data_IF_975831642748
#
_entry.id   IF_975831642748
#
_cell.length_a   1.000
_cell.length_b   1.000
_cell.length_c   1.000
_cell.angle_alpha   90.00
_cell.angle_beta   90.00
_cell.angle_gamma   90.00
#
_symmetry.space_group_name_H-M   'P 1'
#
loop_
_entity.id
_entity.type
_entity.pdbx_description
1 polymer ?
#
# COMPACT_ATOMS: atom_id res chain seq x y z
N UNK A 1 -3.60 -18.84 -2.53
CA UNK A 1 -1.81 -18.57 -2.02
C UNK A 1 -2.57 -19.62 -0.68
N UNK A 2 -3.45 -20.55 -0.68
CA UNK A 2 -3.57 -21.18 0.68
C UNK A 2 -4.07 -20.61 2.08
N UNK A 3 -4.52 -19.33 2.11
CA UNK A 3 -5.02 -18.39 2.95
C UNK A 3 -6.39 -18.48 2.70
N UNK A 4 -6.93 -19.00 1.78
CA UNK A 4 -8.68 -18.85 2.19
C UNK A 4 -9.59 -18.91 3.12
N UNK A 5 -8.88 -19.49 3.91
CA UNK A 5 -9.31 -19.35 5.43
C UNK A 5 -9.03 -18.38 6.33
N UNK A 6 -8.33 -17.55 5.71
CA UNK A 6 -7.81 -16.27 6.51
C UNK A 6 -9.07 -15.24 6.12
N UNK A 7 -10.07 -15.30 5.27
CA UNK A 7 -11.24 -14.34 5.05
C UNK A 7 -12.01 -14.61 5.90
N UNK A 8 -12.69 -13.30 6.53
CA UNK A 8 -13.66 -13.19 7.36
C UNK A 8 -15.23 -13.13 6.87
N UNK A 9 -14.73 -12.68 5.48
CA UNK A 9 -16.08 -12.63 4.40
C UNK A 9 -15.77 -12.50 3.00
N UNK A 10 -16.49 -13.18 2.15
CA UNK A 10 -15.97 -12.95 0.57
C UNK A 10 -17.44 -12.26 -0.03
N UNK A 11 -17.20 -11.44 -1.35
CA UNK A 11 -18.28 -10.95 -1.89
C UNK A 11 -17.90 -12.12 -3.54
N UNK A 12 -18.67 -12.06 -4.10
CA UNK A 12 -18.89 -12.83 -4.90
C UNK A 12 -18.41 -11.81 -6.48
N UNK A 13 -18.56 -10.72 -6.26
CA UNK A 13 -18.86 -9.33 -7.09
C UNK A 13 -18.52 -7.88 -6.09
N UNK A 14 -17.72 -7.33 -7.03
CA UNK A 14 -17.31 -5.83 -6.93
C UNK A 14 -17.81 -5.18 -7.75
N UNK A 15 -18.33 -3.47 -7.49
CA UNK A 15 -18.62 -2.38 -8.20
C UNK A 15 -18.40 -1.41 -7.83
N UNK A 16 -17.96 -0.10 -8.88
CA UNK A 16 -17.57 1.17 -8.43
C UNK A 16 -19.05 2.15 -9.06
N UNK A 17 -19.17 3.18 -8.60
CA UNK A 17 -20.05 4.22 -9.06
C UNK A 17 -19.34 5.69 -9.17
N UNK A 18 -19.27 5.85 -10.39
CA UNK A 18 -18.24 7.04 -11.31
C UNK A 18 -19.54 8.11 -10.64
N UNK A 19 -20.38 8.26 -10.84
CA UNK A 19 -21.69 9.26 -10.37
C UNK A 19 -22.88 9.07 -10.08
N UNK A 20 -23.86 9.55 -10.10
CA UNK A 20 -25.33 9.03 -9.77
C UNK A 20 -25.52 8.69 -11.46
N UNK A 21 -25.50 8.64 -12.07
CA UNK A 21 -26.01 8.10 -13.52
C UNK A 21 -24.96 6.74 -13.78
N UNK A 22 -23.47 6.79 -13.44
CA UNK A 22 -22.36 5.91 -14.03
C UNK A 22 -22.33 4.74 -12.88
N UNK A 23 -22.58 3.09 -12.97
CA UNK A 23 -22.47 1.97 -12.43
C UNK A 23 -21.69 1.21 -12.88
N UNK A 24 -20.59 0.45 -12.71
CA UNK A 24 -19.65 -0.40 -13.25
C UNK A 24 -19.93 -1.56 -12.36
N UNK A 25 -19.60 -2.89 -12.97
CA UNK A 25 -19.29 -4.20 -11.87
C UNK A 25 -18.51 -4.70 -12.70
N UNK A 26 -17.72 -5.10 -11.64
CA UNK A 26 -16.52 -5.36 -11.83
C UNK A 26 -16.72 -7.58 -11.76
N UNK A 27 -16.26 -8.00 -12.41
CA UNK A 27 -16.84 -9.37 -12.78
C UNK A 27 -15.38 -10.11 -11.74
N UNK A 28 -15.25 -9.57 -10.45
CA UNK A 28 -14.31 -9.98 -9.62
C UNK A 28 -14.69 -10.02 -8.10
N UNK A 29 -14.08 -11.39 -7.50
CA UNK A 29 -14.64 -11.28 -6.08
C UNK A 29 -13.75 -10.21 -5.06
N UNK A 30 -13.95 -10.03 -3.96
CA UNK A 30 -13.65 -9.40 -2.89
C UNK A 30 -13.35 -9.79 -1.41
N UNK A 31 -12.32 -10.20 -1.16
CA UNK A 31 -11.85 -10.53 0.37
C UNK A 31 -11.51 -10.23 1.39
N UNK A 32 -12.04 -9.91 2.41
CA UNK A 32 -12.14 -9.51 3.41
C UNK A 32 -11.04 -9.89 4.59
N UNK A 33 -9.87 -9.84 4.21
CA UNK A 33 -8.97 -10.59 5.18
C UNK A 33 -8.98 -10.42 7.19
N UNK A 34 -9.23 -11.24 7.52
CA UNK A 34 -8.44 -11.58 9.43
C UNK A 34 -7.45 -11.18 9.67
N UNK A 35 -7.27 -9.80 10.00
CA UNK A 35 -5.62 -9.52 10.43
C UNK A 35 -5.28 -10.38 11.11
N UNK A 36 -6.22 -10.72 12.27
CA UNK A 36 -5.63 -11.76 13.69
C UNK A 36 -5.37 -12.97 12.95
N UNK A 37 -5.95 -13.42 12.38
CA UNK A 37 -6.02 -14.86 12.17
C UNK A 37 -4.91 -15.32 10.63
N UNK A 38 -4.50 -14.06 9.64
CA UNK A 38 -3.78 -14.46 8.81
C UNK A 38 -2.48 -13.69 9.64
N UNK A 39 -2.29 -13.03 10.50
CA UNK A 39 -0.82 -13.13 11.31
C UNK A 39 -0.99 -14.16 12.19
N UNK A 40 -1.74 -14.72 12.98
CA UNK A 40 -1.99 -16.27 14.02
C UNK A 40 -1.36 -17.60 12.71
N UNK A 41 -1.77 -17.29 11.73
CA UNK A 41 -1.46 -18.59 10.90
C UNK A 41 0.09 -18.39 10.20
N UNK A 42 0.22 -16.74 9.73
CA UNK A 42 1.84 -17.37 9.58
C UNK A 42 2.79 -17.13 11.02
N UNK A 43 2.65 -16.94 11.66
CA UNK A 43 3.27 -16.79 13.03
C UNK A 43 3.48 -18.42 13.02
N UNK A 44 2.30 -18.94 13.23
CA UNK A 44 2.09 -20.66 13.52
C UNK A 44 2.97 -21.55 13.00
N UNK A 45 2.78 -21.24 11.63
CA UNK A 45 3.85 -21.63 10.64
C UNK A 45 5.15 -21.33 10.58
N UNK A 46 5.99 -20.24 11.11
CA UNK A 46 6.79 -19.82 11.68
C UNK A 46 7.17 -20.73 12.54
N UNK A 47 6.75 -20.65 13.76
CA UNK A 47 6.87 -21.67 14.76
C UNK A 47 7.48 -23.20 14.74
N UNK A 48 6.87 -23.59 13.44
CA UNK A 48 6.58 -25.15 12.92
C UNK A 48 7.63 -25.43 12.29
N UNK A 49 8.45 -23.97 11.85
CA UNK A 49 9.56 -24.41 10.82
C UNK A 49 10.61 -24.01 11.79
N UNK A 50 10.58 -23.86 13.22
CA UNK A 50 12.00 -23.24 13.89
C UNK A 50 12.20 -21.77 13.91
N UNK A 51 11.41 -21.26 13.62
CA UNK A 51 11.84 -19.53 13.96
C UNK A 51 11.54 -19.61 15.15
N UNK A 52 12.51 -18.85 15.70
CA UNK A 52 12.41 -17.93 16.97
C UNK A 52 11.68 -16.48 17.11
N UNK A 53 11.01 -16.92 17.85
CA UNK A 53 10.67 -15.32 18.01
C UNK A 53 10.81 -14.71 19.31
N UNK A 54 11.72 -13.36 19.43
CA UNK A 54 11.76 -12.73 20.35
C UNK A 54 11.12 -11.28 20.65
N UNK A 55 10.43 -11.19 22.05
CA UNK A 55 9.62 -10.02 21.84
C UNK A 55 10.13 -8.95 22.60
N UNK A 56 11.48 -8.19 21.78
CA UNK A 56 11.49 -7.10 22.20
C UNK A 56 11.75 -6.03 20.68
N UNK A 57 11.99 -4.50 21.37
CA UNK A 57 11.77 -3.43 20.54
C UNK A 57 13.78 -3.06 20.08
N UNK A 58 13.48 -3.73 18.58
CA UNK A 58 14.84 -3.07 17.47
C UNK A 58 15.47 -1.92 17.99
N UNK A 59 15.79 -1.00 18.39
CA UNK A 59 16.36 -0.21 17.70
C UNK A 59 17.38 0.86 17.37
N UNK A 60 18.56 -0.06 16.89
CA UNK A 60 19.77 0.54 16.19
C UNK A 60 20.41 -1.31 16.03
N UNK A 61 20.90 -0.67 14.60
CA UNK A 61 22.16 -2.45 14.14
C UNK A 61 23.25 -1.29 13.65
N UNK A 62 24.21 -2.17 14.28
CA UNK A 62 25.81 -2.18 13.86
C UNK A 62 25.91 -2.85 13.12
N UNK A 63 27.16 -2.54 11.99
CA UNK A 63 27.22 -3.25 10.88
C UNK A 63 29.17 -3.68 11.28
N UNK A 64 29.03 -5.21 11.05
CA UNK A 64 30.52 -5.74 11.16
C UNK A 64 30.47 -5.96 9.36
N UNK A 65 31.91 -6.32 8.89
CA UNK A 65 32.03 -7.38 7.62
C UNK A 65 31.27 -8.07 7.14
N UNK A 66 30.82 -9.07 8.00
CA UNK A 66 30.22 -10.45 7.48
C UNK A 66 29.46 -10.75 8.73
N UNK A 67 28.72 -9.61 9.96
CA UNK A 67 27.44 -9.76 10.85
C UNK A 67 26.83 -8.31 10.91
N UNK A 68 25.89 -8.52 11.35
CA UNK A 68 24.99 -7.16 12.08
C UNK A 68 24.90 -7.64 13.33
N UNK A 69 25.14 -6.36 14.35
CA UNK A 69 24.51 -6.74 16.07
C UNK A 69 23.17 -6.07 15.64
N UNK A 70 22.05 -6.19 16.10
CA UNK A 70 21.22 -5.81 16.54
C UNK A 70 20.85 -4.87 18.23
N UNK A 71 20.62 -4.47 18.67
CA UNK A 71 20.50 -3.46 19.73
C UNK A 71 19.52 -3.19 20.07
N UNK A 72 18.49 -4.34 21.07
CA UNK A 72 17.46 -4.57 21.50
C UNK A 72 17.12 -3.57 22.75
N UNK A 73 15.82 -3.54 23.26
CA UNK A 73 15.46 -2.27 24.46
C UNK A 73 15.70 -3.26 25.15
N UNK A 74 15.38 -4.32 25.82
CA UNK A 74 15.44 -5.44 26.62
C UNK A 74 17.14 -6.41 27.28
N UNK A 75 17.85 -6.09 26.43
CA UNK A 75 19.28 -6.44 26.92
C UNK A 75 19.47 -7.81 27.08
N UNK A 76 18.77 -8.41 26.45
CA UNK A 76 18.89 -9.97 25.88
C UNK A 76 19.88 -10.29 24.68
N UNK A 77 20.92 -11.27 25.07
CA UNK A 77 22.04 -11.74 24.13
C UNK A 77 21.21 -12.78 23.04
N UNK A 78 21.43 -12.63 21.88
CA UNK A 78 20.96 -13.91 21.03
C UNK A 78 21.60 -14.04 19.85
N UNK A 79 22.54 -14.86 19.38
CA UNK A 79 22.73 -15.22 18.59
C UNK A 79 21.86 -15.94 16.78
N UNK A 80 21.28 -15.59 16.05
CA UNK A 80 20.43 -15.88 14.77
C UNK A 80 21.40 -15.72 13.37
N UNK A 81 20.93 -16.90 12.89
CA UNK A 81 21.55 -16.52 10.93
C UNK A 81 20.82 -15.58 10.81
N UNK A 82 19.80 -15.70 10.91
CA UNK A 82 18.94 -14.22 10.03
C UNK A 82 17.71 -13.91 11.04
N UNK A 83 17.50 -12.26 11.60
CA UNK A 83 16.69 -11.68 11.80
C UNK A 83 15.34 -11.01 11.44
N UNK A 84 14.21 -11.13 11.42
CA UNK A 84 13.39 -10.41 11.14
C UNK A 84 12.52 -9.57 11.87
N UNK A 85 12.75 -8.25 12.14
CA UNK A 85 12.22 -7.59 13.03
C UNK A 85 10.66 -6.86 12.40
N UNK A 86 9.76 -6.91 13.42
CA UNK A 86 8.42 -6.93 13.09
C UNK A 86 7.87 -6.15 14.53
N UNK A 87 7.52 -4.70 14.42
CA UNK A 87 6.55 -3.84 14.92
C UNK A 87 4.88 -3.51 15.50
N UNK A 88 5.14 -3.36 16.55
CA UNK A 88 3.93 -2.86 16.82
C UNK A 88 3.95 -1.62 17.74
N UNK A 89 3.70 -0.19 18.06
CA UNK A 89 3.50 0.47 19.13
C UNK A 89 2.39 0.19 20.27
N UNK A 90 3.07 0.27 21.56
CA UNK A 90 2.56 0.81 22.59
C UNK A 90 3.29 1.73 23.02
N UNK A 91 3.46 3.16 23.45
CA UNK A 91 4.02 3.57 24.77
C UNK A 91 5.31 3.93 25.25
N UNK A 92 5.63 5.43 24.83
CA UNK A 92 6.48 5.68 25.30
C UNK A 92 6.85 5.42 26.66
N UNK A 93 7.54 3.99 26.45
CA UNK A 93 8.12 4.03 28.34
C UNK A 93 9.68 4.23 28.76
N UNK A 94 10.20 4.44 29.67
CA UNK A 94 11.59 4.62 29.57
C UNK A 94 12.47 4.14 28.93
N UNK A 95 13.93 4.49 28.80
CA UNK A 95 14.97 3.70 28.14
C UNK A 95 15.93 3.02 29.97
N UNK A 96 16.06 1.92 29.78
CA UNK A 96 17.29 0.87 30.42
C UNK A 96 18.26 0.92 29.46
N UNK A 97 19.81 1.53 30.12
CA UNK A 97 21.01 1.84 29.90
C UNK A 97 21.68 0.27 30.17
N UNK A 98 21.02 -0.84 29.41
CA UNK A 98 21.98 -1.90 29.56
C UNK A 98 21.49 -2.88 28.62
N UNK A 99 22.15 -2.38 27.46
CA UNK A 99 21.66 -2.84 25.96
C UNK A 99 22.36 -4.47 25.65
N UNK A 100 21.67 -5.21 24.51
CA UNK A 100 22.26 -6.62 24.22
C UNK A 100 22.35 -6.71 23.25
N UNK A 101 23.18 -7.63 22.70
CA UNK A 101 23.64 -7.78 21.18
C UNK A 101 23.19 -8.68 20.50
N UNK A 102 22.41 -8.75 19.55
CA UNK A 102 21.73 -9.46 18.45
C UNK A 102 22.52 -9.81 17.31
N UNK A 103 23.51 -10.90 17.36
CA UNK A 103 24.14 -10.96 16.19
C UNK A 103 23.86 -11.83 15.03
N UNK A 104 23.70 -11.08 14.59
CA UNK A 104 23.36 -12.05 12.88
C UNK A 104 24.13 -11.99 11.38
N UNK A 105 23.70 -12.75 10.28
CA UNK A 105 24.40 -12.88 8.93
C UNK A 105 23.59 -11.61 8.53
N UNK A 106 22.10 -11.55 8.25
CA UNK A 106 21.20 -10.48 7.57
C UNK A 106 20.44 -9.92 8.74
N UNK A 107 19.82 -8.91 8.48
CA UNK A 107 18.83 -8.05 9.38
C UNK A 107 17.80 -8.07 7.72
N UNK A 108 16.84 -8.01 8.21
CA UNK A 108 15.10 -8.15 7.52
C UNK A 108 14.27 -6.86 8.30
N UNK A 109 13.94 -5.81 7.97
CA UNK A 109 13.56 -5.09 8.57
C UNK A 109 11.74 -4.93 8.07
N UNK A 110 10.75 -5.48 8.58
CA UNK A 110 9.59 -5.77 8.17
C UNK A 110 8.56 -4.80 9.04
N UNK A 111 9.29 -3.89 9.69
CA UNK A 111 8.38 -3.35 10.78
C UNK A 111 7.14 -2.29 10.07
N UNK A 112 7.66 -2.04 8.99
CA UNK A 112 6.25 -0.91 8.29
C UNK A 112 7.04 0.58 8.08
N UNK A 113 6.18 1.39 7.99
CA UNK A 113 6.12 2.66 7.56
C UNK A 113 7.24 3.15 8.62
N UNK A 114 7.18 3.47 9.58
CA UNK A 114 7.94 4.04 10.96
C UNK A 114 9.05 3.07 11.42
N UNK A 115 10.05 2.62 10.14
CA UNK A 115 11.01 1.69 10.44
C UNK A 115 12.15 3.02 10.28
N UNK A 116 13.42 2.93 11.71
CA UNK A 116 14.47 3.84 11.85
C UNK A 116 15.62 3.37 11.21
N UNK A 117 15.58 2.27 10.22
CA UNK A 117 16.59 1.27 10.62
C UNK A 117 16.97 1.60 8.75
N UNK A 118 16.60 1.81 8.19
CA UNK A 118 16.44 1.91 6.73
C UNK A 118 16.92 3.79 6.66
N UNK A 119 18.21 3.88 5.71
CA UNK A 119 18.40 5.11 5.15
C UNK A 119 17.18 5.05 3.88
N UNK A 120 16.84 6.62 3.67
CA UNK A 120 16.14 7.07 2.62
C UNK A 120 16.81 8.40 1.79
N UNK A 121 17.22 8.44 0.89
CA UNK A 121 17.53 10.14 0.37
C UNK A 121 16.69 11.09 0.50
N UNK A 122 17.46 11.39 1.68
CA UNK A 122 16.40 12.59 2.52
C UNK A 122 16.35 13.89 1.45
N UNK A 123 17.04 14.00 0.75
CA UNK A 123 17.15 15.52 -0.38
C UNK A 123 15.78 15.50 -1.17
N UNK A 124 15.14 13.78 -1.69
CA UNK A 124 14.21 13.56 -2.15
C UNK A 124 12.63 13.29 -1.78
N UNK A 125 12.91 12.75 -0.22
CA UNK A 125 11.84 12.40 0.88
C UNK A 125 10.35 12.53 0.96
N UNK A 126 10.66 13.97 1.70
CA UNK A 126 9.27 14.23 1.96
C UNK A 126 8.44 15.09 0.94
N UNK A 127 9.10 15.75 -0.27
CA UNK A 127 8.25 16.03 -1.20
C UNK A 127 8.08 15.28 -2.28
N UNK A 128 8.20 14.25 -2.26
CA UNK A 128 7.62 13.05 -3.20
C UNK A 128 6.29 12.38 -3.07
N UNK A 129 6.43 12.32 -1.42
CA UNK A 129 5.55 11.45 -0.98
C UNK A 129 3.88 11.89 -1.15
N UNK A 130 2.96 11.01 -1.82
CA UNK A 130 1.17 11.15 -1.99
C UNK A 130 0.70 10.47 -0.28
N UNK A 131 -0.20 10.82 0.12
CA UNK A 131 -0.32 9.99 1.36
C UNK A 131 -1.70 9.77 0.83
N UNK A 132 -2.47 8.25 1.14
CA UNK A 132 -4.11 7.75 1.33
C UNK A 132 -3.97 7.77 2.50
N UNK A 133 -5.41 8.31 2.97
CA UNK A 133 -5.89 8.56 3.87
C UNK A 133 -7.45 8.48 4.27
N UNK A 134 -7.80 7.73 5.08
CA UNK A 134 -9.15 7.45 5.70
C UNK A 134 -9.68 7.64 6.72
N UNK A 135 -10.84 7.25 6.94
CA UNK A 135 -11.84 7.27 8.16
C UNK A 135 -13.35 5.93 7.72
N UNK A 136 -12.72 5.06 8.61
CA UNK A 136 -13.25 3.76 8.59
C UNK A 136 -14.75 3.80 9.85
N UNK A 137 -15.58 3.19 9.56
CA UNK A 137 -16.30 3.16 10.64
C UNK A 137 -17.11 1.34 10.29
N UNK A 138 -17.29 1.25 11.66
CA UNK A 138 -18.36 -0.01 12.03
C UNK A 138 -19.34 0.55 12.07
N UNK A 139 -20.77 0.07 11.82
CA UNK A 139 -22.26 0.03 12.05
C UNK A 139 -22.93 -0.92 11.85
N UNK A 140 -24.11 -0.89 12.92
CA UNK A 140 -24.97 -1.75 12.49
C UNK A 140 -26.65 -0.86 12.01
N UNK A 141 -27.22 -1.39 11.37
CA UNK A 141 -28.32 -1.00 10.27
C UNK A 141 -29.41 -1.65 10.67
N UNK A 142 -30.57 -1.45 10.23
CA UNK A 142 -31.97 -1.88 10.38
C UNK A 142 -32.02 -2.67 8.74
N UNK A 143 -31.80 -2.01 7.71
CA UNK A 143 -32.31 -2.30 6.05
C UNK A 143 -30.62 -2.04 6.05
N UNK A 144 -30.04 -2.63 4.64
CA UNK A 144 -28.94 -2.40 4.24
C UNK A 144 -28.95 -1.37 2.94
N UNK A 145 -28.49 -0.24 2.72
CA UNK A 145 -28.24 0.62 1.65
C UNK A 145 -27.53 0.38 0.39
N UNK A 146 -26.49 -1.22 0.73
CA UNK A 146 -25.95 -1.97 -0.13
C UNK A 146 -26.10 -3.56 -0.16
N UNK A 147 -25.80 -3.94 -1.60
CA UNK A 147 -25.98 -5.38 -1.40
C UNK A 147 -25.68 -6.98 -0.92
N UNK A 148 -25.95 -7.33 -0.28
CA UNK A 148 -24.99 -8.23 1.01
C UNK A 148 -24.60 -9.28 -0.20
N UNK A 149 -24.18 -9.14 -1.52
CA UNK A 149 -23.67 -9.79 -2.14
C UNK A 149 -22.94 -9.13 -2.99
N UNK A 150 -22.07 -7.93 -2.43
CA UNK A 150 -21.52 -7.30 -3.34
C UNK A 150 -20.59 -6.16 -2.38
N UNK A 151 -19.39 -6.09 -2.72
CA UNK A 151 -18.50 -4.91 -2.18
C UNK A 151 -18.26 -3.90 -3.60
N UNK A 152 -18.73 -3.00 -2.85
CA UNK A 152 -18.40 -1.41 -3.51
C UNK A 152 -17.15 -0.83 -2.93
N UNK A 153 -16.22 -1.26 -3.99
CA UNK A 153 -15.15 -0.49 -4.30
C UNK A 153 -14.50 0.93 -4.35
N UNK A 154 -15.68 1.94 -4.71
CA UNK A 154 -15.59 3.30 -4.94
C UNK A 154 -16.88 3.87 -5.28
N UNK A 155 -17.36 4.79 -4.67
CA UNK A 155 -18.60 5.25 -4.91
C UNK A 155 -17.88 6.44 -4.87
N UNK A 156 -17.53 7.69 -5.90
CA UNK A 156 -17.40 8.98 -6.12
C UNK A 156 -18.45 10.09 -5.84
N UNK A 157 -19.76 9.60 -6.12
CA UNK A 157 -20.69 10.74 -5.81
C UNK A 157 -20.90 11.45 -4.53
N UNK A 158 -21.09 12.57 -4.72
CA UNK A 158 -20.69 13.78 -3.72
C UNK A 158 -22.55 14.53 -3.54
N UNK A 159 -23.62 13.61 -3.96
CA UNK A 159 -25.08 14.14 -3.99
C UNK A 159 -25.09 14.13 -2.69
N UNK A 160 -24.49 13.24 -1.75
CA UNK A 160 -24.59 12.47 0.05
C UNK A 160 -24.36 14.30 0.66
N UNK A 161 -23.75 15.38 0.39
CA UNK A 161 -23.29 16.57 0.84
C UNK A 161 -24.32 17.44 0.60
N UNK A 162 -25.78 17.19 -0.12
CA UNK A 162 -26.40 18.08 -0.15
C UNK A 162 -27.02 18.93 0.93
N UNK A 163 -27.04 18.60 2.02
CA UNK A 163 -27.40 18.99 3.17
C UNK A 163 -26.23 19.67 3.87
N UNK A 164 -25.13 19.78 3.13
CA UNK A 164 -23.94 20.18 3.55
C UNK A 164 -22.91 20.90 2.73
N UNK A 165 -23.69 21.58 1.65
CA UNK A 165 -23.45 21.97 0.52
C UNK A 165 -21.72 22.63 0.38
N UNK A 166 -21.79 23.31 1.40
CA UNK A 166 -20.29 24.01 1.95
C UNK A 166 -19.61 22.93 1.80
N UNK A 167 -19.49 21.37 1.87
CA UNK A 167 -18.34 20.48 1.49
C UNK A 167 -17.77 20.57 0.38
N UNK A 168 -19.12 20.82 -0.89
CA UNK A 168 -18.65 20.14 -2.31
C UNK A 168 -17.36 21.42 -2.51
N UNK A 169 -17.17 22.71 -2.68
CA UNK A 169 -16.00 23.05 -3.33
C UNK A 169 -14.61 22.27 -2.53
N UNK A 170 -14.54 22.06 -1.53
CA UNK A 170 -13.46 21.73 -1.24
C UNK A 170 -13.18 19.92 -1.35
N UNK A 171 -14.67 19.04 -1.45
CA UNK A 171 -14.69 17.98 -2.13
C UNK A 171 -13.93 18.17 -3.88
N UNK A 172 -14.93 18.45 -4.35
CA UNK A 172 -14.36 18.83 -5.77
C UNK A 172 -12.55 19.22 -6.11
N UNK A 173 -11.96 19.72 -5.51
CA UNK A 173 -10.81 20.04 -5.36
C UNK A 173 -9.83 18.80 -5.37
N UNK A 174 -10.29 18.13 -3.56
CA UNK A 174 -9.57 17.18 -3.33
C UNK A 174 -10.87 15.88 -2.87
N UNK A 175 -11.10 15.15 -3.78
CA UNK A 175 -11.99 13.98 -3.69
C UNK A 175 -11.66 12.84 -2.79
N UNK A 176 -13.00 12.70 -2.08
CA UNK A 176 -13.30 11.34 -1.28
C UNK A 176 -14.53 10.46 -2.12
N UNK A 177 -13.77 9.17 -1.48
CA UNK A 177 -15.00 8.19 -2.32
C UNK A 177 -14.97 7.35 -0.85
N UNK A 178 -15.99 6.19 -1.04
CA UNK A 178 -16.66 5.55 -0.36
C UNK A 178 -16.24 4.16 -0.45
N UNK A 179 -15.82 3.56 0.00
CA UNK A 179 -16.03 1.72 0.70
C UNK A 179 -16.85 1.17 0.80
N UNK A 180 -17.82 0.64 0.77
CA UNK A 180 -18.64 -0.20 1.73
C UNK A 180 -18.90 -1.72 1.60
N UNK A 181 -18.83 -2.13 2.74
CA UNK A 181 -18.43 -4.08 2.80
C UNK A 181 -19.67 -4.38 3.43
N UNK A 182 -20.28 -4.61 3.13
CA UNK A 182 -21.49 -5.64 4.10
C UNK A 182 -21.59 -6.98 4.72
N UNK A 183 -20.90 -6.81 6.08
CA UNK A 183 -20.08 -8.10 6.79
C UNK A 183 -21.26 -8.69 6.83
N UNK A 184 -22.55 -8.62 7.53
CA UNK A 184 -23.79 -9.68 7.34
C UNK A 184 -25.05 -9.13 7.40
N UNK A 185 -26.49 -9.68 7.61
CA UNK A 185 -27.64 -8.72 7.61
C UNK A 185 -27.94 -7.75 8.21
N UNK A 186 -27.41 -7.27 9.25
CA UNK A 186 -27.52 -5.66 9.71
C UNK A 186 -26.32 -5.36 10.40
N UNK A 187 -25.00 -5.63 9.68
CA UNK A 187 -23.67 -4.93 10.29
C UNK A 187 -22.43 -4.81 8.45
N UNK A 188 -22.19 -3.57 8.83
CA UNK A 188 -21.53 -2.91 7.51
C UNK A 188 -20.41 -2.27 8.09
N UNK A 189 -19.20 -2.20 7.40
CA UNK A 189 -17.98 -1.69 7.36
C UNK A 189 -18.23 -0.33 5.96
N UNK A 190 -17.54 0.66 6.48
CA UNK A 190 -17.97 1.96 5.77
C UNK A 190 -16.68 2.68 5.74
N UNK A 191 -15.80 2.96 4.59
CA UNK A 191 -14.62 4.10 4.57
C UNK A 191 -14.79 4.76 3.80
N UNK A 192 -14.61 6.42 4.40
CA UNK A 192 -14.43 7.50 3.40
C UNK A 192 -13.07 7.50 3.19
N UNK A 193 -12.23 7.93 1.98
CA UNK A 193 -11.09 7.65 1.79
C UNK A 193 -10.55 8.61 0.97
N UNK A 194 -9.80 9.63 1.06
CA UNK A 194 -8.80 10.58 -0.07
C UNK A 194 -7.47 9.32 -0.45
N UNK A 195 -7.74 9.27 -1.98
CA UNK A 195 -7.22 8.19 -2.76
C UNK A 195 -5.78 8.54 -2.74
N UNK A 196 -5.36 9.96 -2.89
CA UNK A 196 -4.26 10.22 -3.04
C UNK A 196 -4.00 11.81 -2.97
N UNK A 197 -3.07 12.50 -1.67
CA UNK A 197 -3.30 14.07 -1.85
C UNK A 197 -1.18 14.32 -1.78
N UNK A 198 -1.28 15.94 -1.35
CA UNK A 198 -0.14 16.06 -1.21
C UNK A 198 -0.22 17.57 -1.59
N UNK A 199 -0.39 18.29 0.02
CA UNK A 199 -0.30 17.57 1.70
C UNK A 199 -1.19 16.55 1.74
N UNK A 200 -0.97 15.90 2.93
CA UNK A 200 -1.82 14.86 2.86
C UNK A 200 -3.46 16.25 3.60
N UNK A 201 -4.58 15.14 3.25
CA UNK A 201 -6.01 15.65 3.55
C UNK A 201 -6.06 15.69 4.91
N UNK A 202 -6.90 16.93 5.30
CA UNK A 202 -6.80 16.42 7.12
C UNK A 202 -7.61 15.63 7.78
N UNK A 203 -7.36 15.27 8.96
CA UNK A 203 -8.74 14.28 9.29
C UNK A 203 -9.90 14.41 9.77
N UNK A 204 -9.67 15.60 9.93
CA UNK A 204 -10.87 16.57 10.61
C UNK A 204 -11.62 16.28 9.08
N UNK A 205 -11.29 17.14 8.17
CA UNK A 205 -12.30 17.10 6.48
C UNK A 205 -12.44 15.83 6.10
N UNK A 206 -12.06 14.82 6.55
CA UNK A 206 -12.36 13.50 5.99
C UNK A 206 -13.63 13.04 7.02
N UNK A 207 -13.74 13.21 8.28
CA UNK A 207 -14.42 12.59 9.08
C UNK A 207 -15.61 13.69 8.89
N UNK A 208 -15.68 15.11 8.52
CA UNK A 208 -16.50 15.81 7.94
C UNK A 208 -17.87 15.32 7.34
N UNK A 209 -16.88 14.75 5.93
CA UNK A 209 -17.21 14.08 4.91
C UNK A 209 -18.27 13.11 5.09
N UNK A 210 -17.33 11.83 5.94
CA UNK A 210 -17.50 10.75 6.31
C UNK A 210 -19.66 10.87 7.20
N UNK A 211 -19.14 11.94 7.87
CA UNK A 211 -20.66 12.60 8.86
C UNK A 211 -21.57 12.79 7.98
N UNK A 212 -21.21 13.40 7.07
CA UNK A 212 -22.42 14.27 5.89
C UNK A 212 -23.17 12.67 5.38
N UNK A 213 -22.44 11.90 4.54
CA UNK A 213 -22.59 10.65 4.33
C UNK A 213 -23.41 9.97 4.78
N UNK A 214 -23.03 9.33 5.99
CA UNK A 214 -23.85 9.08 7.44
C UNK A 214 -24.93 9.37 7.43
N UNK A 215 -24.92 10.85 8.01
CA UNK A 215 -26.74 11.29 7.92
C UNK A 215 -27.34 11.14 6.60
N UNK A 216 -26.86 11.19 5.19
CA UNK A 216 -27.31 11.01 4.37
C UNK A 216 -28.52 9.38 3.97
N UNK A 217 -27.28 8.89 4.47
CA UNK A 217 -27.60 6.96 4.81
C UNK A 217 -28.44 6.96 5.99
N UNK A 218 -28.67 7.83 6.67
CA UNK A 218 -29.76 7.38 8.31
C UNK A 218 -28.55 6.46 9.13
N UNK A 219 -27.42 5.91 9.09
CA UNK A 219 -26.51 5.45 9.46
C UNK A 219 -25.96 5.86 10.74
N UNK A 220 -25.77 4.88 12.02
CA UNK A 220 -25.19 5.24 13.33
C UNK A 220 -24.05 4.58 12.96
N UNK A 221 -23.17 5.55 13.61
CA UNK A 221 -22.02 4.81 13.80
C UNK A 221 -21.92 3.77 15.20
N UNK A 222 -20.75 3.11 15.48
CA UNK A 222 -20.20 2.05 16.57
C UNK A 222 -18.63 2.50 16.88
N UNK A 223 -18.09 2.22 15.90
CA UNK A 223 -16.79 2.03 16.15
C UNK A 223 -16.04 2.62 15.15
N UNK A 224 -14.72 3.90 15.17
CA UNK A 224 -13.93 4.13 14.17
C UNK A 224 -12.29 3.71 14.05
N UNK A 225 -12.22 3.71 13.00
CA UNK A 225 -10.92 3.11 12.57
C UNK A 225 -10.02 4.20 11.56
N UNK A 226 -8.76 4.07 12.07
CA UNK A 226 -8.01 5.70 10.70
C UNK A 226 -6.97 4.98 10.21
N UNK A 227 -6.84 5.53 9.43
CA UNK A 227 -5.73 4.55 8.32
C UNK A 227 -5.28 5.75 7.31
N UNK A 228 -3.64 5.85 7.45
CA UNK A 228 -2.54 6.69 6.64
C UNK A 228 -1.72 5.60 6.22
N UNK A 229 -2.04 5.69 4.67
CA UNK A 229 -0.50 5.34 3.52
C UNK A 229 0.09 6.30 3.58
N UNK A 230 1.68 5.86 3.28
CA UNK A 230 2.31 7.17 2.26
C UNK A 230 2.34 6.08 1.03
N UNK A 231 2.30 7.03 -0.23
CA UNK A 231 2.31 6.45 -0.73
C UNK A 231 3.22 6.93 -1.80
N UNK A 232 3.76 6.03 -2.98
CA UNK A 232 5.41 6.23 -3.72
C UNK A 232 6.16 6.55 -3.00
N UNK A 233 7.20 8.10 -3.22
CA UNK A 233 8.34 8.34 -2.57
C UNK A 233 9.35 7.85 -2.76
N UNK A 234 10.72 7.66 -2.51
CA UNK A 234 11.74 7.45 -3.02
C UNK A 234 11.56 5.93 -2.28
N UNK A 235 12.63 4.72 -3.44
CA UNK A 235 12.76 3.88 -2.44
C UNK A 235 13.94 3.97 -1.73
N UNK A 236 14.37 2.86 -0.46
CA UNK A 236 15.50 2.95 0.55
C UNK A 236 16.70 3.09 -0.69
N UNK A 237 18.01 3.59 0.05
CA UNK A 237 19.36 3.48 -0.65
C UNK A 237 19.43 1.98 -1.11
N UNK A 238 19.83 1.67 -2.28
CA UNK A 238 19.82 0.21 -2.44
C UNK A 238 21.24 0.02 -3.37
N UNK A 239 22.42 -0.89 -2.85
CA UNK A 239 21.94 -1.70 -1.76
C UNK A 239 22.48 -1.36 -0.47
N UNK A 240 21.76 -1.39 0.61
CA UNK A 240 22.51 -1.11 2.29
C UNK A 240 22.61 -2.65 3.08
N UNK A 241 22.72 -1.90 4.16
CA UNK A 241 23.18 -3.54 5.32
C UNK A 241 21.85 -4.25 5.70
N UNK A 242 20.65 -3.57 5.89
CA UNK A 242 19.42 -3.90 6.37
C UNK A 242 18.63 -3.86 5.15
N UNK A 243 18.04 -5.06 5.21
CA UNK A 243 17.68 -5.60 4.41
C UNK A 243 15.70 -4.78 4.65
N UNK A 244 15.20 -4.03 3.82
CA UNK A 244 13.25 -3.89 4.22
C UNK A 244 12.92 -5.09 3.52
N UNK A 245 11.81 -5.33 4.32
CA UNK A 245 10.48 -6.02 3.57
C UNK A 245 9.08 -5.29 3.55
N UNK A 246 8.34 -5.49 2.49
CA UNK A 246 6.69 -4.95 2.77
C UNK A 246 7.10 -3.27 2.84
N UNK A 247 6.36 -2.76 3.50
CA UNK A 247 6.18 -1.04 3.35
C UNK A 247 7.59 -0.20 3.40
N UNK A 248 8.56 -1.06 4.38
CA UNK A 248 9.75 -0.47 4.67
C UNK A 248 10.91 -0.79 3.18
N UNK A 249 10.55 -1.79 2.16
CA UNK A 249 11.10 -1.92 1.10
C UNK A 249 10.70 -0.92 0.37
N UNK A 250 9.50 -0.47 0.60
CA UNK A 250 9.06 0.41 -0.86
C UNK A 250 8.01 -0.20 -2.22
N UNK A 251 7.71 -1.06 -1.05
CA UNK A 251 7.12 -2.36 -2.33
C UNK A 251 5.35 -1.47 -2.35
N UNK A 252 4.80 -0.53 -1.42
CA UNK A 252 3.55 0.11 -1.34
C UNK A 252 3.08 0.36 -3.32
N UNK A 253 1.98 0.17 -3.47
CA UNK A 253 1.66 0.37 -4.88
C UNK A 253 1.64 1.94 -5.02
N UNK A 254 2.36 2.88 -5.77
CA UNK A 254 2.30 4.35 -5.73
C UNK A 254 0.57 5.15 -5.50
N UNK A 255 -0.24 4.21 -6.77
CA UNK A 255 -1.07 4.94 -7.05
C UNK A 255 -2.30 4.47 -6.09
N UNK A 256 -2.67 3.57 -5.46
CA UNK A 256 -3.60 2.25 -4.96
C UNK A 256 -3.59 2.45 -3.99
N UNK A 257 -2.41 2.20 -2.89
CA UNK A 257 -1.70 2.11 -1.10
C UNK A 257 -1.81 0.29 -0.98
N UNK A 258 -2.31 -0.49 -2.04
CA UNK A 258 -2.09 -2.19 -1.87
C UNK A 258 -0.59 -2.66 -2.02
N UNK A 259 -0.69 -3.33 -0.52
CA UNK A 259 0.39 -3.54 -0.75
C UNK A 259 0.48 -5.14 0.29
N UNK A 260 -0.33 -5.81 0.80
CA UNK A 260 -0.50 -6.84 1.40
C UNK A 260 -0.04 -8.48 0.30
N UNK A 261 -0.74 -8.54 -0.60
CA UNK A 261 -0.74 -9.61 -1.71
C UNK A 261 1.07 -8.96 -2.24
N UNK A 262 1.11 -8.50 -2.31
CA UNK A 262 2.47 -8.02 -3.30
C UNK A 262 3.30 -8.55 -2.12
N UNK A 263 3.25 -7.81 -0.71
CA UNK A 263 4.53 -8.32 0.11
C UNK A 263 4.81 -9.79 0.56
N UNK A 264 3.27 -10.37 0.39
CA UNK A 264 3.60 -12.27 0.21
C UNK A 264 3.98 -12.77 -0.63
N UNK A 265 4.27 -12.13 -1.85
CA UNK A 265 4.59 -12.56 -2.81
C UNK A 265 6.35 -12.62 -3.08
N UNK A 266 6.59 -10.96 -2.72
CA UNK A 266 7.80 -11.16 -2.44
C UNK A 266 8.33 -11.39 -1.25
N UNK A 267 7.62 -12.24 -0.44
CA UNK A 267 8.32 -12.91 0.75
C UNK A 267 9.25 -14.06 0.62
N UNK A 268 8.68 -14.78 -0.44
CA UNK A 268 8.85 -15.58 -1.33
C UNK A 268 10.64 -16.06 -1.82
N UNK A 269 10.38 -14.76 -2.92
CA UNK A 269 11.52 -14.64 -3.32
C UNK A 269 12.53 -14.02 -2.76
N UNK A 270 12.59 -13.00 -1.49
CA UNK A 270 13.60 -12.79 -1.03
C UNK A 270 14.53 -13.79 -0.01
N UNK A 271 12.90 -14.97 0.40
CA UNK A 271 13.94 -16.06 1.36
C UNK A 271 14.51 -16.85 0.52
N UNK A 272 14.13 -16.80 -1.07
CA UNK A 272 14.97 -18.05 -2.02
C UNK A 272 16.54 -17.31 -2.29
N UNK A 273 16.64 -15.95 -2.15
CA UNK A 273 17.65 -15.42 -2.72
C UNK A 273 18.54 -15.42 -1.02
N UNK A 274 17.87 -15.45 0.08
CA UNK A 274 18.50 -15.79 1.20
C UNK A 274 19.01 -17.00 1.24
N UNK A 275 18.07 -18.25 1.06
CA UNK A 275 18.41 -19.42 0.67
C UNK A 275 20.21 -19.84 0.12
N UNK A 276 19.71 -19.51 -1.23
CA UNK A 276 20.81 -19.33 -2.01
C UNK A 276 21.95 -18.59 -2.03
N UNK A 277 21.87 -18.03 -1.10
CA UNK A 277 23.17 -16.87 -0.60
C UNK A 277 23.85 -17.57 0.83
N UNK A 278 23.13 -18.51 1.38
CA UNK A 278 23.38 -18.44 3.14
C UNK A 278 23.61 -20.08 2.98
N UNK A 279 22.80 -20.82 2.31
CA UNK A 279 22.59 -22.26 2.36
C UNK A 279 23.21 -23.10 1.44
N UNK A 280 24.20 -22.33 0.33
CA UNK A 280 25.40 -22.56 -0.49
C UNK A 280 27.01 -23.11 -0.29
N UNK A 281 27.39 -24.42 -0.78
CA UNK A 281 28.60 -24.85 0.11
C UNK A 281 29.40 -23.32 -0.51
N UNK A 282 29.33 -22.80 -1.35
CA UNK A 282 30.16 -21.42 -1.15
C UNK A 282 29.15 -19.92 -0.45
N UNK A 283 28.95 -20.48 0.63
CA UNK A 283 28.33 -19.30 1.45
C UNK A 283 28.65 -17.38 0.80
N UNK A 284 27.92 -17.07 0.44
CA UNK A 284 27.74 -15.49 -0.10
C UNK A 284 27.34 -14.95 1.03
N UNK A 285 28.45 -13.68 1.45
CA UNK A 285 28.11 -12.92 2.96
C UNK A 285 28.43 -11.43 2.63
N UNK A 286 27.82 -10.91 3.87
CA UNK A 286 28.52 -9.09 3.81
C UNK A 286 27.70 -8.38 2.74
N UNK A 287 28.00 -7.13 2.14
CA UNK A 287 27.65 -6.45 1.11
C UNK A 287 27.71 -7.22 -0.28
N UNK A 288 27.80 -8.43 -0.15
CA UNK A 288 27.50 -9.25 -1.44
C UNK A 288 25.90 -10.03 -1.19
N UNK A 289 25.69 -10.51 -0.05
CA UNK A 289 24.50 -11.48 -0.10
C UNK A 289 23.77 -9.42 0.32
N UNK A 290 23.68 -8.71 0.72
CA UNK A 290 22.79 -7.57 0.90
C UNK A 290 22.14 -6.64 -0.44
N UNK A 291 23.78 -6.95 -1.53
CA UNK A 291 23.00 -6.67 -2.92
C UNK A 291 22.34 -8.01 -3.31
N UNK A 292 22.68 -8.90 -3.35
CA UNK A 292 22.01 -10.12 -3.93
C UNK A 292 20.21 -10.24 -3.51
N UNK A 293 20.36 -9.99 -2.17
CA UNK A 293 18.67 -9.91 -1.62
C UNK A 293 17.72 -8.70 -1.93
N UNK A 294 18.80 -7.34 -1.87
CA UNK A 294 18.03 -6.24 -2.50
C UNK A 294 17.85 -6.03 -3.86
N UNK A 295 18.56 -6.93 -4.82
CA UNK A 295 18.00 -6.92 -5.84
C UNK A 295 17.35 -8.01 -6.68
N UNK A 296 16.88 -9.02 -5.58
CA UNK A 296 15.95 -9.90 -5.73
C UNK A 296 14.75 -9.05 -5.58
N UNK A 297 14.23 -8.00 -4.79
CA UNK A 297 13.14 -7.35 -4.10
C UNK A 297 12.75 -5.90 -5.79
N UNK A 298 14.10 -5.34 -6.23
CA UNK A 298 14.46 -4.52 -6.69
C UNK A 298 15.55 -4.66 -8.05
N UNK A 299 14.71 -5.77 -9.10
CA UNK A 299 15.58 -5.70 -9.88
C UNK A 299 15.31 -4.49 -11.27
N UNK A 300 16.38 -4.35 -11.90
CA UNK A 300 15.89 -2.76 -13.06
C UNK A 300 14.93 -2.75 -13.38
N UNK A 301 14.23 -3.61 -13.91
CA UNK A 301 12.72 -3.96 -14.61
C UNK A 301 11.57 -3.46 -13.35
N UNK A 302 11.85 -4.08 -12.33
CA UNK A 302 10.96 -3.83 -11.17
C UNK A 302 10.91 -1.80 -10.62
N UNK A 303 11.78 -1.67 -10.99
CA UNK A 303 12.39 -0.21 -10.56
C UNK A 303 11.71 0.85 -11.87
N UNK A 304 11.58 0.21 -13.40
CA UNK A 304 11.13 0.77 -14.57
C UNK A 304 9.85 0.56 -14.01
N UNK A 305 9.17 -0.42 -14.27
CA UNK A 305 7.77 -0.80 -14.34
C UNK A 305 6.87 0.05 -12.55
N UNK A 306 7.66 0.56 -11.62
CA UNK A 306 7.36 1.10 -10.30
C UNK A 306 7.28 3.04 -10.78
N UNK A 307 7.85 3.33 -12.05
CA UNK A 307 8.08 4.52 -12.74
C UNK A 307 6.64 5.20 -13.09
N UNK A 308 5.99 3.58 -13.90
CA UNK A 308 4.75 4.11 -14.15
C UNK A 308 3.38 4.40 -13.27
N UNK A 309 3.88 3.46 -12.24
CA UNK A 309 3.20 3.39 -10.44
C UNK A 309 3.35 4.88 -10.35
N UNK A 310 4.31 5.48 -10.10
CA UNK A 310 4.64 6.66 -9.83
C UNK A 310 4.07 7.85 -10.35
N UNK A 311 3.73 7.63 -11.95
CA UNK A 311 3.43 8.21 -13.20
C UNK A 311 2.19 8.76 -12.62
N UNK A 312 1.14 7.37 -12.35
CA UNK A 312 -0.02 7.54 -12.40
C UNK A 312 -0.99 8.39 -11.19
N UNK A 313 0.02 7.91 -9.97
CA UNK A 313 -0.15 8.92 -9.08
C UNK A 313 0.10 10.13 -8.88
N UNK A 314 0.90 10.67 -9.76
CA UNK A 314 1.52 11.97 -10.16
C UNK A 314 0.54 12.65 -11.01
N UNK A 315 -0.46 11.47 -12.02
CA UNK A 315 -1.78 12.18 -12.46
C UNK A 315 -2.83 12.49 -11.89
N UNK A 316 -2.86 11.33 -11.03
CA UNK A 316 -4.52 11.31 -9.96
C UNK A 316 -3.92 12.75 -8.86
N UNK A 317 -2.90 12.81 -8.25
CA UNK A 317 -2.67 14.19 -7.86
C UNK A 317 -3.11 15.73 -7.84
N UNK A 318 -3.58 15.34 -9.57
CA UNK A 318 -3.99 16.45 -10.31
C UNK A 318 -5.13 16.84 -10.64
N UNK A 319 -5.77 15.77 -10.52
CA UNK A 319 -7.17 15.72 -10.87
C UNK A 319 -8.24 16.31 -9.65
N UNK A 320 -9.05 17.18 -10.16
CA UNK A 320 -10.38 17.29 -9.53
C UNK A 320 -11.39 15.86 -9.32
N UNK A 321 -12.62 16.10 -8.95
CA UNK A 321 -13.26 15.49 -8.66
C UNK A 321 -13.75 14.68 -10.11
N UNK A 322 -14.46 15.94 -11.15
CA UNK A 322 -14.97 15.15 -12.57
C UNK A 322 -13.50 14.56 -13.28
N UNK A 323 -12.57 15.12 -13.43
CA UNK A 323 -11.49 14.53 -13.57
C UNK A 323 -11.16 12.92 -13.53
N UNK A 324 -11.07 13.13 -12.23
CA UNK A 324 -10.92 11.45 -11.15
C UNK A 324 -12.33 10.94 -11.86
N UNK A 325 -13.39 11.13 -12.02
CA UNK A 325 -14.35 10.21 -12.17
C UNK A 325 -14.60 10.14 -13.74
N UNK A 326 -13.64 10.63 -14.51
CA UNK A 326 -13.60 10.11 -15.69
C UNK A 326 -12.54 10.13 -16.19
N UNK A 327 -11.35 9.67 -15.40
CA UNK A 327 -10.17 8.91 -15.14
C UNK A 327 -10.56 7.10 -14.57
N UNK A 328 -10.99 7.17 -13.60
CA UNK A 328 -11.93 6.03 -13.35
C UNK A 328 -13.31 5.23 -14.30
N UNK A 329 -13.43 6.33 -14.84
CA UNK A 329 -14.70 5.12 -15.73
C UNK A 329 -14.38 4.66 -16.99
N UNK A 330 -13.06 5.33 -17.82
CA UNK A 330 -12.62 4.87 -18.76
C UNK A 330 -11.18 3.97 -18.30
N UNK A 331 -10.66 3.91 -16.83
CA UNK A 331 -9.81 2.52 -16.28
C UNK A 331 -10.33 1.65 -16.29
N UNK A 332 -12.05 1.68 -15.56
CA UNK A 332 -12.90 0.36 -15.62
C UNK A 332 -13.71 -0.04 -16.72
N UNK A 333 -13.50 0.76 -17.89
CA UNK A 333 -13.83 0.48 -19.48
C UNK A 333 -12.58 -0.53 -20.24
N UNK A 334 -11.22 -0.73 -19.71
CA UNK A 334 -10.49 -1.42 -20.46
C UNK A 334 -10.46 -2.60 -19.89
N UNK A 335 -9.48 -3.71 -20.88
CA UNK A 335 -9.71 -5.09 -20.83
C UNK A 335 -9.34 -5.41 -19.31
N UNK A 336 -9.73 -6.50 -18.78
CA UNK A 336 -9.77 -6.87 -16.70
C UNK A 336 -8.22 -7.03 -17.28
N UNK A 337 -7.92 -7.80 -18.17
CA UNK A 337 -6.06 -8.30 -17.57
C UNK A 337 -5.47 -6.80 -17.03
N UNK A 338 -5.45 -5.44 -18.04
CA UNK A 338 -4.96 -4.43 -17.17
C UNK A 338 -4.67 -3.58 -16.30
N UNK A 339 -6.77 -3.21 -15.76
CA UNK A 339 -6.79 -3.37 -14.54
C UNK A 339 -6.16 -4.02 -13.06
N UNK A 340 -6.96 -5.06 -13.44
CA UNK A 340 -6.27 -6.23 -12.57
C UNK A 340 -4.65 -6.26 -12.48
N UNK A 341 -3.98 -6.15 -13.60
CA UNK A 341 -2.73 -6.14 -13.74
C UNK A 341 -2.17 -5.25 -12.38
N UNK A 342 -2.46 -3.80 -13.04
CA UNK A 342 -2.06 -2.76 -12.77
C UNK A 342 -2.44 -2.55 -10.96
N UNK A 343 -3.91 -2.72 -10.76
CA UNK A 343 -3.68 -2.78 -9.07
C UNK A 343 -2.50 -3.79 -7.97
N UNK A 344 -2.68 -4.89 -9.03
CA UNK A 344 -1.76 -5.69 -8.64
C UNK A 344 0.03 -5.75 -8.92
N UNK A 345 0.34 -5.06 -9.07
CA UNK A 345 1.30 -4.98 -9.71
C UNK A 345 1.99 -6.05 -10.32
N UNK A 346 1.53 -6.40 -11.11
CA UNK A 346 1.98 -7.61 -12.26
C UNK A 346 2.13 -7.48 -13.51
N UNK A 347 2.23 -6.08 -14.37
CA UNK A 347 1.83 -5.70 -15.69
C UNK A 347 3.70 -5.69 -15.67
N UNK A 348 3.84 -6.04 -17.20
CA UNK A 348 5.08 -6.02 -17.73
C UNK A 348 5.57 -4.17 -18.19
N UNK A 349 6.54 -4.21 -18.35
CA UNK A 349 7.07 -2.66 -18.93
C UNK A 349 5.86 -2.40 -20.67
N UNK A 350 5.90 -3.42 -20.67
CA UNK A 350 4.97 -3.12 -22.59
C UNK A 350 3.69 -3.21 -22.16
N UNK A 351 2.92 -4.25 -21.04
CA UNK A 351 1.86 -4.01 -20.75
C UNK A 351 1.24 -2.84 -20.11
N UNK A 352 2.03 -2.00 -19.39
CA UNK A 352 1.99 -0.69 -18.86
C UNK A 352 2.26 0.02 -19.89
N UNK A 353 3.27 0.35 -21.14
CA UNK A 353 3.09 1.04 -22.12
C UNK A 353 1.58 1.20 -22.51
N UNK A 354 1.12 -0.07 -22.97
CA UNK A 354 -0.12 0.15 -23.68
C UNK A 354 -1.48 0.06 -22.99
N UNK A 355 -1.31 -0.24 -21.62
CA UNK A 355 -2.30 0.40 -20.60
C UNK A 355 -2.35 1.50 -20.98
N UNK A 356 -1.39 2.65 -20.64
CA UNK A 356 -1.37 3.75 -20.76
C UNK A 356 -1.56 4.49 -22.40
N UNK A 357 -1.20 3.94 -23.29
CA UNK A 357 -1.59 4.34 -24.92
C UNK A 357 -3.20 3.80 -24.76
N UNK A 358 -3.86 2.48 -24.18
CA UNK A 358 -5.35 2.36 -24.11
C UNK A 358 -6.65 3.25 -23.38
N UNK A 359 -5.55 3.83 -22.26
CA UNK A 359 -6.35 4.35 -21.02
C UNK A 359 -6.44 6.08 -21.72
N UNK A 360 -5.39 6.72 -22.83
CA UNK A 360 -5.26 7.45 -23.26
C UNK A 360 -6.30 7.51 -24.40
N UNK A 361 -6.43 5.96 -25.30
CA UNK A 361 -7.13 6.40 -26.35
C UNK A 361 -9.09 6.35 -25.72
N UNK A 362 -8.90 5.39 -24.74
CA UNK A 362 -10.30 5.56 -24.37
C UNK A 362 -11.03 6.81 -23.71
N UNK A 363 -9.93 7.18 -23.02
CA UNK A 363 -9.98 8.75 -22.24
C UNK A 363 -10.94 9.82 -22.68
N UNK A 364 -11.79 10.40 -22.18
CA UNK A 364 -12.71 11.86 -23.46
C UNK A 364 -12.03 12.96 -23.06
N UNK A 365 -11.99 13.15 -24.28
CA UNK A 365 -11.17 15.04 -24.75
C UNK A 365 -10.47 15.79 -23.62
N UNK A 366 -11.35 15.88 -22.97
CA UNK A 366 -11.10 16.53 -21.42
C UNK A 366 -10.01 16.12 -20.40
N UNK A 367 -10.62 14.70 -20.25
CA UNK A 367 -9.44 13.97 -19.63
C UNK A 367 -8.54 14.17 -20.37
N UNK A 368 -8.11 13.74 -21.95
CA UNK A 368 -6.97 13.99 -22.37
C UNK A 368 -5.72 14.86 -22.60
N UNK A 369 -6.94 16.12 -22.41
CA UNK A 369 -6.53 17.57 -22.01
C UNK A 369 -5.92 17.57 -20.63
N UNK A 370 -6.42 17.06 -19.62
CA UNK A 370 -5.99 17.16 -18.59
C UNK A 370 -4.77 16.53 -18.34
N UNK A 371 -4.55 15.26 -18.89
CA UNK A 371 -3.30 14.44 -19.12
C UNK A 371 -2.37 15.17 -19.50
N UNK A 372 -2.40 16.00 -21.04
CA UNK A 372 -1.40 16.68 -21.73
C UNK A 372 -1.11 18.09 -20.80
N UNK A 373 -1.97 18.33 -20.78
CA UNK A 373 -1.53 19.36 -19.82
C UNK A 373 -0.88 19.88 -18.33
N UNK A 374 -1.77 18.58 -17.79
CA UNK A 374 -0.94 18.75 -16.23
C UNK A 374 0.10 18.12 -15.79
N UNK A 375 0.02 16.64 -16.81
CA UNK A 375 1.42 15.96 -16.79
C UNK A 375 2.40 15.98 -17.36
N UNK A 376 2.96 16.91 -17.61
CA UNK A 376 4.02 17.12 -18.53
C UNK A 376 5.43 17.08 -18.34
N UNK A 377 5.70 17.27 -16.93
CA UNK A 377 6.59 17.17 -16.23
C UNK A 377 6.81 15.79 -15.35
N UNK A 378 5.93 15.14 -14.98
CA UNK A 378 5.74 13.86 -14.48
C UNK A 378 6.19 12.86 -15.31
N UNK A 379 5.29 13.43 -16.65
CA UNK A 379 5.73 12.45 -17.89
C UNK A 379 7.24 12.48 -18.22
N UNK A 380 7.53 13.72 -18.47
CA UNK A 380 9.10 13.59 -19.16
C UNK A 380 10.60 13.17 -17.42
N UNK A 381 9.86 13.19 -16.40
CA UNK A 381 10.49 12.54 -15.34
C UNK A 381 10.65 11.05 -15.50
N UNK A 382 9.69 10.44 -16.11
CA UNK A 382 9.45 8.86 -15.98
C UNK A 382 10.17 8.49 -17.35
N UNK A 383 9.99 9.64 -18.44
CA UNK A 383 10.61 9.05 -20.06
C UNK A 383 12.39 9.40 -19.58
N UNK A 384 12.55 10.24 -18.85
CA UNK A 384 14.13 10.03 -18.77
C UNK A 384 14.82 9.26 -17.59
N UNK A 385 14.00 8.46 -16.44
CA UNK A 385 14.77 7.55 -15.86
C UNK A 385 14.43 6.37 -16.68
N UNK A 386 13.24 5.99 -17.63
CA UNK A 386 13.29 5.07 -18.69
C UNK A 386 14.75 5.34 -19.44
N UNK A 387 15.09 6.21 -19.89
CA UNK A 387 16.07 6.33 -20.99
C UNK A 387 17.21 6.41 -20.15
N UNK A 388 17.56 6.74 -19.39
CA UNK A 388 18.90 6.62 -18.46
C UNK A 388 19.06 5.20 -18.14
N UNK A 389 18.37 4.64 -17.84
CA UNK A 389 18.06 2.55 -17.57
C UNK A 389 18.54 2.01 -18.89
N UNK A 390 18.55 2.74 -19.95
CA UNK A 390 18.80 2.15 -21.32
C UNK A 390 20.33 2.36 -21.89
N UNK A 391 20.92 2.81 -21.18
CA UNK A 391 22.33 3.55 -21.25
C UNK A 391 23.51 2.46 -20.17
#
# INVERSE_FOLDING_TARGET
MGLEDCLDKTWPMTYVIIDEQRRKYLDRPYGWVGRKVLKTKLMESCLSQGVQFHDAKAWKVVHEEFSSIVQCSDGCDVKVCSLLLAGRRYGSLPMCSYGCDVKASLVVDASGFLSALLDYDARRGQQQRGYQIAHGILAEVEEHPFDLDKMLLMDWRDSHMGNEPYLRPANNKLPTFLYAMPLSHNLIFLEETSLVSRPVLSYAEIKKRMVARLRHLGIKCLEDEKCLIPMGGPLPIIPQSVVGAGGTAGLVHPSTGYLVARALATASVMADAIVECLGSIRMVRGSHLHRRVWSSLWPLQRKLEREFYCFGMETLLKLDLQGTRSCFDSFFDLDPNYWHGFLSSRLSLEELAMLSLSLFGHASNPSNLDIVSKCPIPLAKMMGKLALASI
#
